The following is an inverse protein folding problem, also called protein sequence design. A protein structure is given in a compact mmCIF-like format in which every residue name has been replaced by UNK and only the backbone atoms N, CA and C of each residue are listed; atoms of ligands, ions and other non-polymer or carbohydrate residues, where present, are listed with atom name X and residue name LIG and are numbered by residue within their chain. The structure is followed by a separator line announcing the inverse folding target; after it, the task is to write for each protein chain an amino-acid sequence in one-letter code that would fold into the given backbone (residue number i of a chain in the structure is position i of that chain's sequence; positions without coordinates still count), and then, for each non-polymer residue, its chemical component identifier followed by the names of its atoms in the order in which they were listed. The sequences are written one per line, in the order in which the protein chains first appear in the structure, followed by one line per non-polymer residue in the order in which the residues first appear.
data_IF_217832900469
#
_entry.id   IF_217832900469
#
_cell.length_a   1.000
_cell.length_b   1.000
_cell.length_c   1.000
_cell.angle_alpha   90.00
_cell.angle_beta   90.00
_cell.angle_gamma   90.00
#
_symmetry.space_group_name_H-M   'P 1'
#
loop_
_entity.id
_entity.type
_entity.pdbx_description
1 polymer ?
#
# COMPACT_ATOMS: atom_id res chain seq x y z
N UNK A 1 1.36 -10.06 -1.35
CA UNK A 1 -0.08 -11.08 -0.84
C UNK A 1 -1.22 -10.44 -0.99
N UNK A 2 -2.29 -10.57 -1.47
CA UNK A 2 -3.44 -9.99 -1.53
C UNK A 2 -3.71 -9.31 -0.19
N UNK A 3 -3.41 -9.51 0.35
CA UNK A 3 -3.61 -8.70 2.04
C UNK A 3 -2.58 -7.89 2.31
N UNK A 4 -1.69 -7.85 1.79
CA UNK A 4 -0.68 -6.77 1.85
C UNK A 4 -1.41 -5.67 1.19
N UNK A 5 -1.75 -5.91 0.05
CA UNK A 5 -3.01 -4.79 -1.02
C UNK A 5 -3.90 -4.40 0.19
N UNK A 6 -4.40 -5.15 0.77
CA UNK A 6 -5.71 -4.33 1.72
C UNK A 6 -5.12 -4.16 3.01
N UNK A 7 -4.04 -4.43 3.52
CA UNK A 7 -3.13 -3.41 4.65
C UNK A 7 -3.03 -2.09 4.29
N UNK A 8 -2.50 -1.87 3.40
CA UNK A 8 -2.41 -0.78 2.68
C UNK A 8 -3.34 0.20 2.79
N UNK A 9 -4.27 -0.64 1.53
CA UNK A 9 -5.17 0.46 1.25
C UNK A 9 -5.82 0.88 2.33
N UNK A 10 -6.16 0.18 3.72
CA UNK A 10 -6.98 0.49 4.59
C UNK A 10 -6.22 1.25 5.50
N UNK A 11 -4.95 0.97 5.82
CA UNK A 11 -3.87 2.09 6.63
C UNK A 11 -3.88 3.18 6.04
N UNK A 12 -3.57 3.57 4.41
CA UNK A 12 -3.96 4.93 3.49
C UNK A 12 -5.16 5.82 4.14
N UNK A 13 -6.56 4.61 3.65
CA UNK A 13 -7.56 5.45 3.34
C UNK A 13 -8.03 5.86 4.95
N UNK A 14 -7.97 4.48 5.97
CA UNK A 14 -8.31 5.01 7.41
C UNK A 14 -7.01 5.68 8.50
N UNK A 15 -6.07 6.25 7.96
CA UNK A 15 -5.06 7.33 8.72
C UNK A 15 -6.31 8.44 9.03
N UNK A 16 -5.61 8.94 10.08
CA UNK A 16 -6.18 10.03 11.07
C UNK A 16 -5.35 10.97 11.66
N UNK A 17 -5.53 12.16 11.02
CA UNK A 17 -4.66 13.58 11.87
C UNK A 17 -4.76 13.34 13.47
N UNK A 18 -3.53 12.79 14.43
CA UNK A 18 -3.18 12.79 15.39
C UNK A 18 -3.96 13.67 16.32
N UNK A 19 -4.10 15.24 16.23
CA UNK A 19 -4.84 16.20 16.59
C UNK A 19 -6.02 16.51 16.59
N UNK A 20 -6.76 16.59 15.50
CA UNK A 20 -7.72 16.49 14.88
C UNK A 20 -8.92 15.41 14.82
N UNK A 21 -8.11 13.91 15.16
CA UNK A 21 -8.82 13.02 14.88
C UNK A 21 -9.70 12.65 13.60
N UNK A 22 -9.26 13.63 12.79
CA UNK A 22 -9.65 13.46 11.23
C UNK A 22 -9.47 12.87 10.16
N UNK A 23 -9.59 12.36 9.19
CA UNK A 23 -9.67 11.18 8.20
C UNK A 23 -8.46 12.40 7.16
N UNK A 24 -7.34 11.71 6.65
CA UNK A 24 -6.43 12.84 6.35
C UNK A 24 -6.81 12.93 4.95
N UNK A 25 -7.65 12.20 4.16
CA UNK A 25 -8.42 12.14 2.47
C UNK A 25 -8.96 13.42 2.80
N UNK A 26 -10.07 13.74 4.07
CA UNK A 26 -11.00 14.53 4.45
C UNK A 26 -10.18 16.01 4.32
N UNK A 27 -8.69 15.90 4.92
CA UNK A 27 -7.59 17.00 5.32
C UNK A 27 -7.23 17.73 4.19
N UNK A 28 -6.78 16.46 3.23
CA UNK A 28 -6.32 16.87 2.12
C UNK A 28 -7.45 17.97 1.06
N UNK A 29 -8.49 16.48 1.22
CA UNK A 29 -9.87 17.53 0.27
C UNK A 29 -9.90 19.12 0.55
N UNK A 30 -9.66 19.12 1.46
CA UNK A 30 -9.89 20.67 1.68
C UNK A 30 -8.65 21.70 1.18
N UNK A 31 -7.76 21.48 1.26
CA UNK A 31 -6.69 21.95 -0.20
C UNK A 31 -6.28 21.71 -0.90
N UNK A 32 -7.25 21.30 -1.65
CA UNK A 32 -7.45 21.29 -3.25
C UNK A 32 -7.43 22.58 -3.86
N UNK A 33 -8.23 23.19 -3.20
CA UNK A 33 -8.79 24.64 -3.83
C UNK A 33 -7.31 25.84 -3.65
N UNK A 34 -5.91 25.30 -2.75
CA UNK A 34 -5.12 25.69 -3.19
C UNK A 34 -4.37 25.66 -4.13
N UNK A 35 -2.86 26.34 -5.03
CA UNK A 35 -2.51 26.24 -6.03
C UNK A 35 -0.97 25.25 -5.57
N UNK A 36 -0.43 25.63 -4.29
CA UNK A 36 0.60 24.96 -3.76
C UNK A 36 0.45 24.43 -2.66
N UNK A 37 1.32 23.48 -1.81
CA UNK A 37 0.71 23.22 -0.13
C UNK A 37 1.69 24.24 0.25
N UNK A 38 1.39 24.76 1.24
CA UNK A 38 2.14 25.41 2.51
C UNK A 38 3.08 24.86 3.43
N UNK A 39 3.91 24.83 3.73
CA UNK A 39 5.58 24.33 4.80
C UNK A 39 4.18 23.48 5.91
N UNK A 40 3.35 24.52 6.70
CA UNK A 40 2.56 24.07 7.43
C UNK A 40 1.54 22.89 7.44
N UNK A 41 1.19 22.73 5.61
CA UNK A 41 0.79 21.15 5.41
C UNK A 41 1.63 20.53 5.04
N UNK A 42 2.85 20.91 4.54
CA UNK A 42 3.59 19.95 4.08
C UNK A 42 4.07 18.94 5.48
N UNK A 43 4.53 19.47 6.27
CA UNK A 43 4.67 19.30 7.87
C UNK A 43 3.87 18.16 8.56
N UNK A 44 2.58 18.11 7.94
CA UNK A 44 1.35 17.92 8.76
C UNK A 44 1.23 16.70 9.30
N UNK A 45 0.74 16.06 10.18
CA UNK A 45 0.70 14.70 10.58
C UNK A 45 0.23 13.95 9.25
N UNK A 46 -1.04 14.33 8.97
CA UNK A 46 -1.42 13.63 7.66
C UNK A 46 -0.60 13.40 6.42
N UNK A 47 0.50 14.51 6.23
CA UNK A 47 1.19 14.28 5.18
C UNK A 47 2.42 13.22 4.96
N UNK A 48 2.90 13.46 6.34
CA UNK A 48 4.12 12.89 7.05
C UNK A 48 3.85 11.20 7.05
N UNK A 49 2.50 10.98 7.65
CA UNK A 49 2.30 9.62 8.10
C UNK A 49 1.95 9.12 6.51
N UNK A 50 0.97 9.77 5.40
CA UNK A 50 0.29 9.06 4.44
C UNK A 50 2.07 8.76 3.81
N UNK A 51 3.13 9.30 3.62
CA UNK A 51 4.44 9.53 3.09
C UNK A 51 4.84 8.00 3.54
N UNK A 52 5.19 7.94 4.73
CA UNK A 52 5.63 6.78 5.86
C UNK A 52 4.74 5.57 5.37
N UNK A 53 3.50 5.71 5.30
CA UNK A 53 2.84 4.43 5.19
C UNK A 53 2.57 3.88 3.76
N UNK A 54 3.12 4.76 2.49
CA UNK A 54 3.71 4.11 1.39
C UNK A 54 4.73 3.98 0.77
N UNK A 55 5.36 4.43 1.72
CA UNK A 55 7.38 4.11 1.83
C UNK A 55 7.53 2.64 2.92
N UNK A 56 6.30 2.55 3.69
CA UNK A 56 6.51 0.80 4.46
C UNK A 56 6.03 0.19 3.51
N UNK A 57 5.72 0.03 2.34
CA UNK A 57 4.63 -0.96 1.77
C UNK A 57 5.72 -1.13 0.52
N UNK A 58 5.58 -2.27 0.03
CA UNK A 58 5.98 -2.47 -1.71
C UNK A 58 5.33 -2.66 -2.52
N UNK A 59 4.41 -1.90 -2.39
CA UNK A 59 3.53 -1.14 -3.38
C UNK A 59 3.32 0.64 -3.66
N UNK A 60 3.91 1.10 -2.69
CA UNK A 60 4.47 2.58 -2.17
C UNK A 60 5.86 2.94 -2.10
N UNK A 61 6.56 1.84 -2.04
CA UNK A 61 8.37 2.33 -1.84
C UNK A 61 8.86 2.55 -3.17
N UNK A 62 9.15 3.73 -3.19
CA UNK A 62 10.24 4.14 -4.24
C UNK A 62 11.59 5.31 -3.81
N UNK A 63 12.81 4.81 -3.99
CA UNK A 63 14.06 5.55 -3.35
C UNK A 63 13.74 6.75 -3.30
N UNK A 64 13.48 7.40 -4.45
CA UNK A 64 13.68 8.83 -4.59
C UNK A 64 12.66 9.77 -4.09
N UNK A 65 11.47 8.86 -3.64
CA UNK A 65 9.98 9.16 -2.61
C UNK A 65 10.86 8.84 -1.12
N UNK A 66 12.11 8.09 -0.73
CA UNK A 66 12.11 8.22 0.39
C UNK A 66 13.54 8.99 0.50
N UNK A 67 13.97 9.74 -0.11
CA UNK A 67 15.10 10.48 0.02
C UNK A 67 14.16 12.00 0.12
N UNK A 68 13.23 12.04 -0.72
CA UNK A 68 12.00 13.30 -0.47
C UNK A 68 11.31 13.03 1.03
N UNK A 69 11.31 12.21 1.65
CA UNK A 69 10.72 12.37 2.60
C UNK A 69 11.74 12.36 4.12
N UNK A 70 12.56 11.65 3.50
CA UNK A 70 13.91 12.21 4.62
C UNK A 70 14.18 13.24 4.80
N UNK A 71 14.76 14.51 3.26
CA UNK A 71 14.85 15.81 3.54
C UNK A 71 13.32 16.32 4.36
N UNK A 72 11.93 15.97 3.94
CA UNK A 72 11.24 16.95 4.08
C UNK A 72 10.70 16.46 5.70
N UNK A 73 11.15 15.27 6.56
CA UNK A 73 10.76 15.03 7.88
C UNK A 73 12.16 15.82 8.38
N UNK A 74 13.12 15.98 7.92
CA UNK A 74 14.45 16.18 8.66
C UNK A 74 13.97 18.49 8.42
N UNK A 75 13.13 18.69 7.33
CA UNK A 75 12.67 20.50 7.80
C UNK A 75 12.14 20.46 8.80
N UNK A 76 11.35 19.28 8.65
CA UNK A 76 9.95 19.36 9.76
C UNK A 76 10.48 18.96 11.17
N UNK A 77 11.68 19.05 11.28
CA UNK A 77 12.46 18.16 13.02
C UNK A 77 11.74 17.64 13.49
N UNK A 78 10.60 16.58 12.27
CA UNK A 78 9.86 15.58 12.53
C UNK A 78 10.42 13.96 12.94
N UNK A 79 10.84 13.19 13.96
CA UNK A 79 11.62 12.14 14.27
C UNK A 79 10.47 11.27 14.28
N UNK A 80 9.30 10.95 14.77
CA UNK A 80 8.82 10.07 14.66
C UNK A 80 8.10 8.67 13.77
N UNK A 81 8.60 9.18 12.06
CA UNK A 81 8.08 8.75 11.39
C UNK A 81 9.60 7.71 10.71
N UNK A 82 9.52 6.43 11.23
CA UNK A 82 10.10 5.48 10.71
C UNK A 82 9.63 4.84 9.83
N UNK A 83 10.46 4.43 8.45
CA UNK A 83 9.90 3.24 7.52
C UNK A 83 10.49 2.24 8.17
N UNK A 84 9.55 0.84 7.98
CA UNK A 84 9.73 -0.06 8.10
C UNK A 84 9.92 -0.72 6.82
N UNK A 85 10.47 -1.33 6.58
CA UNK A 85 10.92 -1.89 4.60
C UNK A 85 9.61 -3.35 5.16
N UNK A 86 9.24 -3.14 3.61
CA UNK A 86 8.00 -4.29 3.43
C UNK A 86 8.54 -5.61 4.10
N UNK A 87 8.06 -6.36 4.74
CA UNK A 87 8.79 -7.76 4.78
C UNK A 87 8.16 -8.88 3.59
N UNK A 88 9.50 -9.48 3.37
CA UNK A 88 9.63 -10.18 1.89
C UNK A 88 8.97 -11.29 2.79
N UNK A 89 7.78 -12.09 2.20
CA UNK A 89 7.14 -12.95 2.47
C UNK A 89 8.06 -14.15 2.17
N UNK A 90 8.95 -14.91 3.01
CA UNK A 90 9.32 -16.18 2.30
C UNK A 90 8.67 -17.37 1.51
N UNK A 91 9.07 -17.35 0.27
CA UNK A 91 8.74 -18.09 -0.63
C UNK A 91 8.52 -19.37 0.34
N UNK A 92 7.80 -19.95 0.54
CA UNK A 92 8.00 -21.75 1.08
C UNK A 92 8.56 -22.39 -0.37
N UNK A 93 10.01 -22.91 -0.30
CA UNK A 93 10.46 -23.51 -1.53
C UNK A 93 10.35 -24.58 -0.91
N UNK A 94 9.29 -25.21 -1.99
CA UNK A 94 8.40 -26.56 -1.94
C UNK A 94 10.13 -27.11 -2.78
N UNK A 95 10.56 -27.96 -1.85
CA UNK A 95 11.33 -28.81 -2.12
C UNK A 95 10.55 -29.74 -2.55
N UNK A 96 10.06 -30.41 -4.06
CA UNK A 96 8.57 -31.20 -4.31
C UNK A 96 9.80 -32.36 -4.59
N UNK A 97 9.03 -33.13 -3.15
CA UNK A 97 8.92 -34.36 -3.05
C UNK A 97 8.35 -35.07 -4.39
N UNK A 98 8.75 -35.49 -5.19
CA UNK A 98 8.52 -36.39 -6.64
C UNK A 98 7.17 -36.92 -5.81
N UNK A 99 6.15 -37.09 -5.65
CA UNK A 99 5.11 -37.45 -5.67
C UNK A 99 4.01 -37.58 -7.46
N UNK A 100 4.44 -38.24 -7.81
CA UNK A 100 3.95 -38.58 -8.81
C UNK A 100 2.38 -39.57 -8.66
N UNK A 101 1.68 -38.54 -8.41
CA UNK A 101 0.22 -39.20 -8.59
C UNK A 101 -0.67 -38.11 -9.22
N UNK A 102 -1.01 -38.55 -10.45
CA UNK A 102 -2.09 -37.90 -11.15
C UNK A 102 -3.16 -37.85 -10.73
N UNK A 103 -3.54 -36.45 -10.35
CA UNK A 103 -5.30 -36.04 -9.85
C UNK A 103 -5.70 -36.28 -11.12
N UNK A 104 -7.37 -37.25 -11.03
CA UNK A 104 -8.06 -37.71 -11.89
C UNK A 104 -8.38 -36.07 -12.44
N UNK A 105 -8.25 -36.25 -13.81
CA UNK A 105 -9.19 -35.06 -14.20
C UNK A 105 -10.96 -34.84 -14.11
N UNK A 106 -10.96 -33.56 -13.94
CA UNK A 106 -12.14 -33.65 -13.44
C UNK A 106 -13.19 -33.51 -14.75
N UNK A 107 -13.55 -34.27 -15.56
CA UNK A 107 -14.70 -33.88 -16.34
C UNK A 107 -16.03 -33.56 -15.86
N UNK A 108 -16.21 -32.16 -16.97
CA UNK A 108 -17.92 -31.99 -16.93
C UNK A 108 -18.77 -32.73 -17.53
N UNK A 109 -19.47 -33.47 -16.56
CA UNK A 109 -20.38 -34.29 -16.82
C UNK A 109 -21.30 -33.46 -18.21
N UNK A 110 -21.45 -32.62 -18.11
CA UNK A 110 -22.30 -31.60 -19.39
C UNK A 110 -21.52 -31.13 -19.89
N UNK A 111 -20.71 -30.64 -20.99
CA UNK A 111 -19.74 -29.74 -21.18
C UNK A 111 -20.81 -28.45 -22.06
N UNK A 112 -20.53 -27.37 -22.05
CA UNK A 112 -20.89 -26.56 -22.90
C UNK A 112 -20.79 -26.68 -24.28
N UNK A 113 -20.96 -26.15 -25.25
CA UNK A 113 -20.73 -26.44 -26.84
C UNK A 113 -21.03 -24.96 -27.18
N UNK A 114 -19.95 -24.10 -27.15
CA UNK A 114 -19.89 -22.63 -27.53
C UNK A 114 -20.92 -22.52 -28.83
N UNK A 115 -21.90 -21.51 -29.00
CA UNK A 115 -22.48 -21.61 -30.37
C UNK A 115 -22.12 -20.10 -31.32
N UNK A 116 -22.37 -20.34 -32.59
CA UNK A 116 -21.85 -19.35 -33.12
C UNK A 116 -22.84 -18.23 -32.99
N UNK A 117 -21.94 -16.83 -32.41
CA UNK A 117 -22.45 -15.82 -31.81
C UNK A 117 -23.09 -16.38 -30.19
N UNK A 118 -22.49 -16.68 -29.53
CA UNK A 118 -22.71 -16.43 -28.16
C UNK A 118 -21.36 -15.51 -27.77
#
# INVERSE_FOLDING_TARGET
MIIDRFLYTYNLSCRKDSDTNEYCDEVFVSWLNGSQLTAAQNCSDCMLGVMQIQLGSQFGYDEGFEDDFKSLTSSCSATSYTIEPPSTYARASSTAASSNSATPVSTCSDPYTVQAND
#
